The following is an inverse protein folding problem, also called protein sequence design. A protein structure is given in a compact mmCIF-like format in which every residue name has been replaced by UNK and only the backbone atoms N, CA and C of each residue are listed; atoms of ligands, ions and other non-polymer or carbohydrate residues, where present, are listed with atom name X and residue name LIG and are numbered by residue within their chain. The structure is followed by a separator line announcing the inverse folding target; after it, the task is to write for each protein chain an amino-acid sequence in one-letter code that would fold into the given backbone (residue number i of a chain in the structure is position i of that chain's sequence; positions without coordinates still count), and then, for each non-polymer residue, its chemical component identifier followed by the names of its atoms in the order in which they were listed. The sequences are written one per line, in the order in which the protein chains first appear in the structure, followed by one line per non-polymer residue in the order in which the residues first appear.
data_IF_485412331208
#
_entry.id   IF_485412331208
#
_cell.length_a   1.000
_cell.length_b   1.000
_cell.length_c   1.000
_cell.angle_alpha   90.00
_cell.angle_beta   90.00
_cell.angle_gamma   90.00
#
_symmetry.space_group_name_H-M   'P 1'
#
loop_
_entity.id
_entity.type
_entity.pdbx_description
1 polymer ?
#
# COMPACT_ATOMS: atom_id res chain seq x y z
N UNK A 1 17.16 1.19 19.12
CA UNK A 1 16.90 0.67 17.29
C UNK A 1 16.27 0.56 17.09
N UNK A 2 15.07 -0.43 17.57
CA UNK A 2 13.92 -0.57 16.50
C UNK A 2 13.11 0.69 16.82
N UNK A 3 13.06 1.38 17.27
CA UNK A 3 12.26 2.82 17.78
C UNK A 3 12.37 3.40 16.95
N UNK A 4 14.01 4.05 16.55
CA UNK A 4 14.58 5.08 15.85
C UNK A 4 14.09 4.82 14.41
N UNK A 5 14.10 3.74 13.88
CA UNK A 5 13.99 2.80 12.35
C UNK A 5 12.58 3.48 12.24
N UNK A 6 11.47 2.98 13.09
CA UNK A 6 10.19 3.12 12.47
C UNK A 6 9.89 4.35 13.07
N UNK A 7 10.83 5.49 13.68
CA UNK A 7 10.51 7.06 14.07
C UNK A 7 11.18 7.42 12.26
N UNK A 8 12.08 7.07 11.57
CA UNK A 8 12.40 7.46 10.63
C UNK A 8 11.67 7.31 9.73
N UNK A 9 11.40 5.95 9.34
CA UNK A 9 10.38 5.65 8.14
C UNK A 9 8.81 6.40 8.39
N UNK A 10 8.51 6.87 9.63
CA UNK A 10 7.18 7.12 9.64
C UNK A 10 7.34 9.06 9.28
N UNK A 11 8.50 9.15 9.78
CA UNK A 11 9.18 10.77 9.41
C UNK A 11 9.26 11.21 7.79
N UNK A 12 9.65 10.02 7.23
CA UNK A 12 9.87 9.97 5.58
C UNK A 12 8.65 10.24 5.18
N UNK A 13 7.33 9.14 5.17
CA UNK A 13 6.26 9.11 5.06
C UNK A 13 5.51 10.46 5.21
N UNK A 14 5.45 11.10 6.27
CA UNK A 14 4.83 11.99 6.42
C UNK A 14 5.39 13.50 6.04
N UNK A 15 6.46 13.36 5.65
CA UNK A 15 7.08 14.51 5.35
C UNK A 15 6.72 14.17 3.21
N UNK A 16 6.35 13.11 2.89
CA UNK A 16 6.32 13.19 1.87
C UNK A 16 4.69 12.92 1.29
N UNK A 17 4.00 12.53 2.64
CA UNK A 17 2.38 13.15 2.54
C UNK A 17 1.95 14.65 2.62
N UNK A 18 2.67 14.97 3.70
CA UNK A 18 2.68 16.45 3.49
C UNK A 18 3.04 17.31 1.73
N UNK A 19 4.50 17.00 1.91
CA UNK A 19 4.65 17.63 0.20
C UNK A 19 3.18 17.20 -0.62
N UNK A 20 2.62 16.06 -0.91
CA UNK A 20 1.65 15.35 -1.93
C UNK A 20 0.64 16.14 -1.51
N UNK A 21 0.07 16.33 -0.37
CA UNK A 21 -1.68 17.38 0.16
C UNK A 21 -1.26 18.69 -0.59
N UNK A 22 0.08 19.59 -0.32
CA UNK A 22 0.45 20.79 -0.43
C UNK A 22 0.03 20.53 -1.86
N UNK A 23 0.71 20.27 -2.51
CA UNK A 23 0.59 20.41 -4.14
C UNK A 23 -0.73 20.07 -4.56
N UNK A 24 -1.54 18.56 -4.24
CA UNK A 24 -3.06 18.51 -4.69
C UNK A 24 -3.92 19.41 -4.22
N UNK A 25 -3.86 19.99 -2.84
CA UNK A 25 -4.87 21.20 -2.08
C UNK A 25 -4.41 22.61 -2.69
N UNK A 26 -3.39 22.57 -3.25
CA UNK A 26 -3.03 24.24 -4.71
C UNK A 26 -3.47 23.76 -5.87
N UNK A 27 -3.22 22.32 -6.28
CA UNK A 27 -4.07 22.36 -7.40
C UNK A 27 -5.36 22.38 -7.25
N UNK A 28 -6.08 22.13 -6.62
CA UNK A 28 -7.61 22.29 -6.21
C UNK A 28 -7.79 23.17 -5.76
N UNK A 29 -7.16 23.84 -5.12
CA UNK A 29 -7.59 25.65 -4.85
C UNK A 29 -7.78 26.62 -6.08
N UNK A 30 -6.61 26.14 -7.13
CA UNK A 30 -6.72 27.03 -8.58
C UNK A 30 -7.84 26.78 -9.31
N UNK A 31 -7.55 25.22 -9.83
CA UNK A 31 -9.44 24.13 -9.89
C UNK A 31 -10.55 24.79 -9.41
N UNK A 32 -10.79 25.01 -7.99
CA UNK A 32 -11.69 25.87 -7.68
C UNK A 32 -11.78 27.57 -7.93
N UNK A 33 -11.11 27.96 -8.66
CA UNK A 33 -10.71 29.65 -8.36
C UNK A 33 -10.67 30.73 -6.84
N UNK A 34 -10.36 29.52 -6.24
CA UNK A 34 -10.05 30.68 -4.93
C UNK A 34 -8.89 31.34 -4.85
N UNK A 35 -7.81 30.48 -5.91
CA UNK A 35 -6.33 30.97 -6.27
C UNK A 35 -5.93 31.27 -7.60
N UNK A 36 -5.42 32.29 -8.08
CA UNK A 36 -4.83 32.73 -9.18
C UNK A 36 -4.26 31.67 -9.49
N UNK A 37 -3.61 31.16 -10.71
CA UNK A 37 -2.84 29.98 -11.53
C UNK A 37 -1.21 30.82 -11.82
N UNK A 38 -1.87 32.37 -11.36
CA UNK A 38 0.04 33.07 -11.63
C UNK A 38 0.67 33.53 -10.46
N UNK A 39 0.08 33.00 -9.54
CA UNK A 39 0.46 33.63 -7.93
C UNK A 39 1.99 33.01 -7.59
N UNK A 40 3.14 34.16 -6.80
CA UNK A 40 4.18 33.55 -6.54
C UNK A 40 4.16 31.56 -5.84
N UNK A 41 2.97 31.50 -5.13
CA UNK A 41 3.12 30.37 -4.55
C UNK A 41 2.21 29.31 -5.24
N UNK A 42 1.97 29.04 -6.36
CA UNK A 42 1.47 28.49 -7.21
C UNK A 42 2.40 27.83 -7.78
N UNK A 43 3.55 28.41 -8.53
CA UNK A 43 4.37 28.70 -9.23
C UNK A 43 5.76 27.78 -8.62
N UNK A 44 5.83 28.49 -7.33
CA UNK A 44 6.75 27.84 -6.46
C UNK A 44 6.42 26.06 -5.88
N UNK A 45 5.50 25.86 -5.69
CA UNK A 45 4.38 24.85 -6.15
C UNK A 45 4.75 23.37 -6.84
N UNK A 46 4.49 24.32 -8.24
CA UNK A 46 4.33 23.66 -9.74
C UNK A 46 6.28 23.36 -9.36
N UNK A 47 6.50 24.54 -9.58
CA UNK A 47 8.00 24.28 -10.05
C UNK A 47 9.00 23.50 -8.89
N UNK A 48 8.56 22.99 -7.73
CA UNK A 48 9.06 21.85 -6.97
C UNK A 48 8.81 20.63 -7.17
N UNK A 49 6.82 20.41 -7.51
CA UNK A 49 6.44 19.56 -7.88
C UNK A 49 6.72 18.62 -9.10
N UNK A 50 6.68 19.51 -10.07
CA UNK A 50 6.62 19.28 -11.43
C UNK A 50 7.53 18.48 -12.07
N UNK A 51 9.01 17.67 -11.32
CA UNK A 51 9.65 16.66 -11.84
C UNK A 51 8.85 15.37 -11.41
N UNK A 52 8.28 15.83 -10.20
CA UNK A 52 7.79 14.32 -9.47
C UNK A 52 6.26 14.23 -10.41
N UNK A 53 5.42 15.16 -10.79
CA UNK A 53 4.20 14.85 -11.16
C UNK A 53 4.05 14.77 -12.78
N UNK A 54 5.48 15.14 -13.48
CA UNK A 54 4.99 14.82 -15.25
C UNK A 54 5.77 13.55 -15.19
N UNK A 55 6.48 12.80 -14.77
CA UNK A 55 6.37 11.36 -14.87
C UNK A 55 4.90 10.88 -14.56
N UNK A 56 4.07 11.10 -13.45
CA UNK A 56 2.91 9.82 -13.05
C UNK A 56 2.12 11.19 -13.90
N UNK A 57 2.24 12.03 -14.67
CA UNK A 57 0.86 12.56 -15.54
C UNK A 57 0.93 11.66 -16.93
N UNK A 58 1.82 11.07 -17.37
CA UNK A 58 2.59 10.50 -18.38
C UNK A 58 1.93 8.66 -18.32
N UNK A 59 1.68 8.41 -16.79
CA UNK A 59 1.22 7.09 -16.27
C UNK A 59 -0.14 7.65 -16.47
N UNK A 60 -1.02 8.32 -15.53
CA UNK A 60 -1.99 8.72 -15.62
C UNK A 60 -2.81 9.04 -16.77
N UNK A 61 -2.10 9.53 -18.10
CA UNK A 61 -3.09 9.60 -18.79
C UNK A 61 -2.76 8.53 -19.97
N UNK A 62 -2.11 7.26 -19.59
CA UNK A 62 -1.59 5.47 -20.47
C UNK A 62 -3.17 4.68 -19.37
N UNK A 63 -3.59 5.71 -18.33
CA UNK A 63 -4.68 4.50 -18.05
C UNK A 63 -6.20 5.33 -18.30
N UNK A 64 -6.04 6.34 -19.25
CA UNK A 64 -7.17 6.90 -19.88
C UNK A 64 -7.62 8.19 -18.48
N UNK A 65 -7.17 8.65 -17.52
CA UNK A 65 -6.99 9.38 -16.88
C UNK A 65 -6.51 10.84 -17.02
N UNK A 66 -7.47 12.19 -16.92
CA UNK A 66 -7.19 13.52 -17.17
C UNK A 66 -5.58 13.86 -16.86
N UNK A 67 -4.65 14.80 -17.17
CA UNK A 67 -3.71 15.44 -16.86
C UNK A 67 -4.12 16.70 -15.90
N UNK A 68 -5.13 17.02 -15.47
CA UNK A 68 -5.83 17.85 -14.42
C UNK A 68 -5.94 16.80 -12.81
N UNK A 69 -6.24 15.39 -13.06
CA UNK A 69 -6.25 14.55 -11.92
C UNK A 69 -4.78 14.00 -11.64
N UNK A 70 -3.76 14.10 -12.23
CA UNK A 70 -2.60 14.27 -12.01
C UNK A 70 -2.06 14.15 -9.96
N UNK A 71 -2.14 15.69 -10.27
CA UNK A 71 -2.08 15.65 -8.25
C UNK A 71 -2.89 15.12 -7.11
N UNK A 72 -3.98 14.66 -7.42
CA UNK A 72 -4.41 13.77 -6.85
C UNK A 72 -4.39 12.16 -6.73
N UNK A 73 -3.53 11.95 -7.84
CA UNK A 73 -2.61 10.50 -8.18
C UNK A 73 -1.60 10.63 -7.34
N UNK A 74 -1.07 11.72 -7.51
CA UNK A 74 0.10 11.72 -6.92
C UNK A 74 -0.28 11.42 -5.18
N UNK A 75 -0.89 11.91 -4.51
CA UNK A 75 -1.69 11.93 -3.28
C UNK A 75 -1.72 9.96 -2.61
N UNK A 76 -2.35 9.83 -4.05
CA UNK A 76 -2.69 8.19 -3.90
C UNK A 76 -1.36 7.58 -3.39
N UNK A 77 -0.46 7.49 -4.77
CA UNK A 77 0.56 7.03 -4.38
C UNK A 77 1.48 6.94 -3.36
N UNK A 78 1.83 8.09 -2.83
CA UNK A 78 2.35 8.27 -1.59
C UNK A 78 1.62 7.79 -0.23
N UNK A 79 0.57 8.08 -0.25
CA UNK A 79 -0.42 7.28 0.61
C UNK A 79 -0.47 5.70 0.34
N UNK A 80 -0.03 5.19 -0.11
CA UNK A 80 -0.06 3.23 -0.70
C UNK A 80 1.25 3.48 -0.51
N UNK A 81 2.19 3.67 -1.27
CA UNK A 81 3.71 3.53 -1.20
C UNK A 81 3.84 3.95 0.41
N UNK A 82 3.45 4.96 1.19
CA UNK A 82 3.94 5.26 2.61
C UNK A 82 3.45 4.22 3.30
N UNK A 83 2.09 3.66 3.04
CA UNK A 83 1.63 2.78 4.03
C UNK A 83 2.45 1.30 3.67
N UNK A 84 2.49 1.10 2.68
CA UNK A 84 3.59 -0.33 2.25
C UNK A 84 4.78 -0.15 2.60
N UNK A 85 5.68 1.07 2.84
CA UNK A 85 6.67 0.65 3.43
C UNK A 85 6.84 0.58 4.70
N UNK A 86 5.58 1.62 5.38
CA UNK A 86 5.77 0.85 6.91
C UNK A 86 4.96 -0.37 7.29
N UNK A 87 4.19 -1.02 6.84
CA UNK A 87 4.29 -2.24 6.93
C UNK A 87 4.90 -3.44 6.32
N UNK A 88 6.52 -3.28 5.57
CA UNK A 88 6.95 -3.47 5.15
C UNK A 88 8.06 -3.65 6.30
N UNK A 89 8.53 -2.13 6.95
CA UNK A 89 9.34 -1.54 7.86
C UNK A 89 8.80 -2.40 9.45
N UNK A 90 7.81 -1.90 9.68
CA UNK A 90 7.21 -2.99 10.70
C UNK A 90 7.30 -4.36 10.89
N UNK A 91 7.21 -5.20 9.68
CA UNK A 91 7.23 -6.71 9.61
C UNK A 91 8.62 -6.73 9.74
N UNK A 92 9.62 -6.08 9.74
CA UNK A 92 11.19 -6.71 9.19
C UNK A 92 11.60 -5.90 11.04
N UNK A 93 11.08 -5.15 11.81
CA UNK A 93 11.29 -5.10 12.91
C UNK A 93 10.62 -5.89 14.11
N UNK A 94 9.87 -6.20 13.78
CA UNK A 94 8.78 -7.50 13.90
C UNK A 94 9.66 -8.84 14.13
N UNK A 95 10.18 -9.16 13.28
CA UNK A 95 11.58 -10.34 12.82
C UNK A 95 12.25 -10.49 13.57
N UNK A 96 12.46 -9.16 13.82
CA UNK A 96 14.50 -8.83 14.46
C UNK A 96 14.31 -8.84 15.89
N UNK A 97 13.03 -8.20 16.62
CA UNK A 97 12.18 -8.17 18.08
C UNK A 97 11.68 -9.66 18.17
N UNK A 98 11.31 -10.73 17.45
CA UNK A 98 11.14 -12.10 18.09
C UNK A 98 12.23 -12.52 17.85
N UNK A 99 12.83 -12.49 17.21
CA UNK A 99 14.78 -13.10 17.19
C UNK A 99 15.33 -13.16 18.59
N UNK A 100 15.25 -12.22 19.16
CA UNK A 100 15.47 -12.11 20.86
C UNK A 100 14.74 -12.18 21.82
N UNK A 101 13.53 -12.79 21.59
CA UNK A 101 12.83 -13.12 22.28
C UNK A 101 12.81 -14.42 22.05
N UNK A 102 13.93 -14.92 21.54
CA UNK A 102 13.72 -16.88 21.12
C UNK A 102 14.88 -17.45 22.16
N UNK A 103 15.56 -16.49 23.17
CA UNK A 103 16.26 -16.78 24.02
C UNK A 103 15.59 -17.55 24.92
N UNK A 104 13.79 -16.86 25.39
CA UNK A 104 13.77 -17.76 26.35
C UNK A 104 12.05 -18.19 26.04
N UNK A 105 11.99 -18.32 24.61
CA UNK A 105 10.17 -18.52 24.37
C UNK A 105 10.10 -20.45 24.45
N UNK A 106 8.95 -20.59 24.89
CA UNK A 106 8.72 -22.24 25.07
C UNK A 106 8.21 -22.40 23.92
N UNK A 107 8.34 -24.10 23.82
CA UNK A 107 7.95 -24.78 22.06
C UNK A 107 6.43 -24.44 21.62
N UNK A 108 5.35 -23.87 22.26
CA UNK A 108 4.25 -23.08 22.05
C UNK A 108 4.72 -21.66 21.41
N UNK A 109 4.99 -21.11 21.56
CA UNK A 109 5.59 -19.52 21.27
C UNK A 109 6.30 -19.68 20.06
N UNK A 110 6.93 -20.45 19.77
CA UNK A 110 7.56 -20.68 18.25
C UNK A 110 6.19 -20.83 17.47
N UNK A 111 5.40 -21.79 17.75
CA UNK A 111 4.10 -22.22 17.04
C UNK A 111 3.71 -21.16 16.83
N UNK A 112 2.97 -20.14 17.46
CA UNK A 112 2.49 -18.82 17.63
C UNK A 112 3.08 -17.96 16.32
N UNK A 113 4.31 -18.12 16.49
CA UNK A 113 5.17 -17.00 15.74
C UNK A 113 5.14 -17.63 13.99
N UNK A 114 5.31 -18.94 13.88
CA UNK A 114 5.40 -19.52 12.43
C UNK A 114 3.99 -19.20 12.27
N UNK A 115 2.95 -19.87 12.67
CA UNK A 115 1.71 -19.72 12.34
C UNK A 115 1.54 -17.51 12.06
N UNK A 116 1.32 -17.03 12.73
CA UNK A 116 1.21 -15.60 12.91
C UNK A 116 2.41 -15.03 11.50
N UNK A 117 3.24 -15.74 11.40
CA UNK A 117 4.03 -15.33 9.98
C UNK A 117 3.71 -15.84 9.01
N UNK A 118 3.03 -16.66 8.92
CA UNK A 118 2.53 -17.37 7.84
C UNK A 118 1.40 -16.47 7.10
N UNK A 119 0.21 -16.38 7.91
CA UNK A 119 -1.18 -15.15 7.86
C UNK A 119 -0.18 -13.91 7.26
N UNK A 120 0.40 -13.25 7.80
CA UNK A 120 0.94 -12.21 7.43
C UNK A 120 1.25 -12.24 6.23
N UNK A 121 2.20 -13.07 5.64
CA UNK A 121 3.06 -12.92 4.78
C UNK A 121 2.18 -13.40 3.35
N UNK A 122 1.04 -14.27 3.65
CA UNK A 122 0.00 -14.49 2.83
C UNK A 122 -1.35 -13.01 2.71
N UNK A 123 -1.47 -12.92 3.60
CA UNK A 123 -2.22 -10.90 3.54
C UNK A 123 -1.28 -9.82 3.33
N UNK A 124 -0.34 -9.88 3.14
CA UNK A 124 0.92 -8.78 2.44
C UNK A 124 0.71 -9.35 0.71
N UNK A 125 0.74 -10.23 0.25
CA UNK A 125 0.97 -10.95 -0.71
C UNK A 125 -0.72 -10.13 -1.25
N UNK A 126 -1.97 -10.68 -0.94
CA UNK A 126 -2.80 -9.85 -1.19
C UNK A 126 -3.03 -8.90 -1.24
N UNK A 127 -2.86 -7.55 -0.62
CA UNK A 127 -2.46 -6.51 0.00
C UNK A 127 -1.79 -6.16 -1.27
N UNK A 128 -0.62 -6.61 -1.97
CA UNK A 128 0.16 -6.54 -3.05
C UNK A 128 -0.74 -6.33 -3.89
N UNK A 129 -1.63 -7.83 -4.29
CA UNK A 129 -2.28 -7.85 -5.84
C UNK A 129 -3.45 -6.66 -5.64
N UNK A 130 -3.73 -6.39 -4.24
CA UNK A 130 -5.22 -5.17 -4.34
C UNK A 130 -4.76 -4.31 -5.02
N UNK A 131 -3.39 -3.25 -4.57
CA UNK A 131 -2.72 -2.61 -5.58
C UNK A 131 -2.03 -2.24 -6.43
N UNK A 132 -1.67 -3.60 -6.74
CA UNK A 132 -1.08 -3.67 -8.37
C UNK A 132 -2.74 -3.95 -9.24
N UNK A 133 -3.89 -4.06 -8.83
CA UNK A 133 -5.05 -4.31 -9.79
C UNK A 133 -5.52 -2.47 -9.83
N UNK A 134 -5.38 -1.55 -8.72
CA UNK A 134 -5.83 -0.26 -8.71
C UNK A 134 -4.72 0.37 -10.11
N UNK A 135 -3.74 -0.19 -9.86
CA UNK A 135 -2.86 0.88 -10.97
C UNK A 135 -2.48 -0.53 -12.05
N UNK A 136 -3.38 -1.33 -12.25
CA UNK A 136 -3.87 -2.01 -13.87
C UNK A 136 -2.68 -2.85 -14.48
N UNK A 137 -1.37 -3.11 -12.90
CA UNK A 137 -0.61 -4.27 -13.18
C UNK A 137 -1.34 -5.19 -13.63
N UNK A 138 -1.06 -6.05 -14.91
CA UNK A 138 -1.52 -7.41 -15.03
C UNK A 138 -0.55 -8.21 -14.03
N UNK A 139 -1.65 -9.12 -13.51
CA UNK A 139 -1.51 -10.32 -12.69
C UNK A 139 -0.34 -11.20 -13.46
N UNK A 140 -0.02 -11.71 -14.82
CA UNK A 140 0.76 -11.82 -15.62
C UNK A 140 1.99 -11.38 -15.29
N UNK A 141 2.74 -10.61 -14.67
CA UNK A 141 3.97 -9.74 -15.11
C UNK A 141 4.33 -11.01 -13.88
N UNK A 142 5.98 -11.07 -14.74
CA UNK A 142 7.13 -12.28 -13.80
C UNK A 142 7.19 -11.92 -12.55
N UNK A 143 7.16 -11.01 -12.01
CA UNK A 143 7.60 -10.58 -10.15
C UNK A 143 6.20 -10.68 -9.86
N UNK A 144 4.96 -10.51 -10.27
CA UNK A 144 3.59 -10.98 -9.38
C UNK A 144 3.28 -12.35 -9.68
N UNK A 145 3.98 -13.27 -10.46
CA UNK A 145 3.41 -15.15 -10.08
C UNK A 145 4.16 -15.19 -9.12
N UNK A 146 5.10 -14.97 -7.73
CA UNK A 146 4.87 -15.40 -6.36
C UNK A 146 4.06 -15.12 -5.77
N UNK A 147 3.24 -14.25 -6.26
CA UNK A 147 2.05 -13.40 -4.99
C UNK A 147 0.87 -13.89 -5.74
N UNK A 148 0.71 -14.59 -6.93
CA UNK A 148 -0.47 -15.32 -6.91
C UNK A 148 -0.28 -16.95 -7.22
N UNK A 149 0.94 -17.31 -6.79
CA UNK A 149 1.17 -18.61 -6.53
C UNK A 149 0.66 -18.66 -4.83
N UNK A 150 1.06 -17.74 -4.05
CA UNK A 150 0.83 -17.23 -2.74
C UNK A 150 -0.75 -17.56 -2.36
N UNK A 151 -1.29 -16.81 -3.21
CA UNK A 151 -2.86 -16.15 -3.19
C UNK A 151 -3.91 -16.94 -3.70
N UNK A 152 -3.81 -17.52 -4.89
CA UNK A 152 -4.65 -17.95 -5.76
C UNK A 152 -5.55 -19.10 -5.05
N UNK A 153 -4.72 -19.93 -4.20
CA UNK A 153 -5.61 -21.15 -3.75
C UNK A 153 -6.89 -20.54 -2.47
N UNK A 154 -6.58 -18.86 -2.36
CA UNK A 154 -7.88 -18.27 -1.45
C UNK A 154 -8.66 -17.84 -2.50
N UNK A 155 -8.02 -17.15 -3.31
CA UNK A 155 -8.89 -15.99 -4.24
C UNK A 155 -9.33 -16.42 -5.16
N UNK A 156 -9.29 -18.20 -6.03
CA UNK A 156 -10.09 -18.32 -6.93
C UNK A 156 -11.51 -18.77 -6.18
N UNK A 157 -11.46 -19.74 -5.77
CA UNK A 157 -12.59 -20.20 -4.43
C UNK A 157 -13.38 -18.97 -4.67
N UNK A 158 -12.97 -17.60 -3.66
CA UNK A 158 -13.83 -16.44 -3.36
C UNK A 158 -14.44 -16.19 -4.83
N UNK A 159 -13.42 -16.03 -6.14
CA UNK A 159 -13.91 -15.52 -7.36
C UNK A 159 -15.23 -16.12 -7.81
N UNK A 160 -14.77 -17.28 -7.65
CA UNK A 160 -15.97 -18.37 -8.06
C UNK A 160 -17.37 -18.53 -7.63
N UNK A 161 -17.34 -17.83 -6.49
CA UNK A 161 -18.71 -17.13 -5.72
C UNK A 161 -19.22 -15.57 -6.06
N UNK A 162 -17.92 -14.91 -5.87
CA UNK A 162 -18.82 -13.90 -6.39
C UNK A 162 -19.14 -13.24 -7.84
N UNK A 163 -20.05 -12.59 -8.14
CA UNK A 163 -20.46 -12.45 -9.69
C UNK A 163 -19.35 -11.13 -10.12
N UNK A 164 -18.71 -11.38 -11.35
CA UNK A 164 -18.24 -10.14 -12.00
C UNK A 164 -17.98 -8.55 -11.59
N UNK A 165 -17.47 -8.55 -10.75
CA UNK A 165 -17.59 -6.79 -10.26
C UNK A 165 -16.83 -5.58 -11.20
N UNK A 166 -17.26 -5.62 -12.47
CA UNK A 166 -16.92 -5.18 -13.68
C UNK A 166 -15.36 -5.07 -13.80
N UNK A 167 -14.72 -3.83 -13.78
CA UNK A 167 -13.48 -3.37 -13.41
C UNK A 167 -12.62 -3.96 -12.63
N UNK A 168 -13.49 -4.00 -11.47
CA UNK A 168 -12.62 -3.94 -9.90
C UNK A 168 -12.79 -5.14 -9.32
N UNK A 169 -11.96 -6.17 -9.36
CA UNK A 169 -12.26 -7.59 -8.38
C UNK A 169 -12.03 -6.89 -6.84
N UNK A 170 -13.26 -7.16 -6.25
CA UNK A 170 -13.84 -7.32 -4.61
C UNK A 170 -13.28 -8.35 -4.07
N UNK A 171 -12.44 -9.70 -5.10
CA UNK A 171 -12.67 -10.79 -4.36
C UNK A 171 -11.02 -10.89 -3.55
N UNK A 172 -10.17 -10.13 -3.67
CA UNK A 172 -8.86 -9.68 -3.14
C UNK A 172 -9.35 -9.11 -1.76
N UNK A 173 -10.02 -8.47 -1.69
CA UNK A 173 -10.32 -7.24 -0.09
C UNK A 173 -11.17 -8.51 0.82
N UNK A 174 -12.17 -9.55 -0.11
CA UNK A 174 -12.74 -10.67 0.98
C UNK A 174 -12.33 -11.24 1.82
N UNK A 175 -10.86 -11.80 0.52
CA UNK A 175 -9.60 -12.95 0.98
C UNK A 175 -9.09 -12.42 2.07
N UNK A 176 -8.79 -10.85 2.13
CA UNK A 176 -7.56 -10.65 3.27
C UNK A 176 -8.57 -10.40 4.18
N UNK A 177 -9.64 -9.88 4.46
CA UNK A 177 -10.58 -9.68 5.82
C UNK A 177 -10.77 -11.40 6.91
N UNK A 178 -10.98 -12.40 5.55
CA UNK A 178 -11.42 -13.80 6.04
C UNK A 178 -10.31 -13.99 6.50
N UNK A 179 -8.83 -13.92 6.48
CA UNK A 179 -7.31 -13.80 6.07
C UNK A 179 -7.70 -13.31 8.10
N UNK A 180 -7.61 -12.18 7.73
CA UNK A 180 -7.46 -10.94 8.79
C UNK A 180 -8.49 -11.69 10.43
N UNK A 181 -9.32 -12.72 10.14
CA UNK A 181 -10.26 -13.34 11.35
C UNK A 181 -9.62 -14.39 11.73
N UNK A 182 -9.53 -15.19 10.52
CA UNK A 182 -9.03 -16.55 10.94
C UNK A 182 -7.56 -16.41 11.57
N UNK A 183 -6.73 -15.51 11.35
CA UNK A 183 -5.33 -15.49 12.01
C UNK A 183 -5.62 -15.00 13.28
N UNK A 184 -6.73 -13.83 14.01
CA UNK A 184 -7.17 -13.30 15.28
C UNK A 184 -7.82 -14.75 15.90
N UNK A 185 -8.42 -15.83 15.05
CA UNK A 185 -8.60 -16.96 16.08
C UNK A 185 -8.09 -17.63 15.78
N UNK A 186 -6.77 -18.04 15.12
CA UNK A 186 -5.72 -19.19 15.18
C UNK A 186 -4.74 -18.49 16.39
N UNK A 187 -4.10 -17.43 16.14
CA UNK A 187 -3.37 -17.37 16.96
C UNK A 187 -4.08 -17.11 18.46
N UNK A 188 -5.04 -16.45 18.64
CA UNK A 188 -5.94 -16.62 19.81
C UNK A 188 -6.14 -17.87 20.78
N UNK A 189 -5.97 -18.90 19.72
CA UNK A 189 -5.85 -20.54 20.21
C UNK A 189 -5.09 -21.31 20.44
N UNK A 190 -3.76 -21.12 20.08
CA UNK A 190 -2.70 -21.01 20.19
C UNK A 190 -1.56 -20.51 21.47
#
# INVERSE_FOLDING_TARGET
MHLTLDMVARGIVVVALAFASIVALTHWAVRRRKIGPFGAWPRLVRRLSDPVILPMERRVIRFGGSPQDAPLWLLGVVILGGLLLLSFVNWLLGMAGTVTALASARPRDWVRLLVSWAFTLVMGAIFIRVIASWFGISEYRRWMRPLVLLTDWIIQPIRRRLPPSGMIDFSPMLAWLLLWLARGLVVGML
#
